data_IF_690871146321
#
_entry.id   IF_690871146321
#
_cell.length_a   1.000
_cell.length_b   1.000
_cell.length_c   1.000
_cell.angle_alpha   90.00
_cell.angle_beta   90.00
_cell.angle_gamma   90.00
#
_symmetry.space_group_name_H-M   'P 1'
#
loop_
_entity.id
_entity.type
_entity.pdbx_description
1 polymer ?
#
# COMPACT_ATOMS: atom_id res chain seq x y z
N UNK A 1 -1.69 -24.13 -9.25
CA UNK A 1 -2.32 -22.37 -9.55
C UNK A 1 -3.20 -21.80 -9.32
N UNK A 2 -3.33 -21.06 -7.95
CA UNK A 2 -3.85 -20.53 -7.43
C UNK A 2 -4.32 -18.87 -7.46
N UNK A 3 -5.66 -18.39 -8.43
CA UNK A 3 -5.48 -17.01 -8.44
C UNK A 3 -6.56 -16.45 -7.87
N UNK A 4 -5.88 -14.94 -7.61
CA UNK A 4 -6.58 -14.54 -6.62
C UNK A 4 -7.29 -14.81 -5.48
N UNK A 5 -7.16 -15.87 -4.37
CA UNK A 5 -7.84 -16.32 -3.57
C UNK A 5 -8.43 -15.65 -2.40
N UNK A 6 -7.94 -14.28 -2.35
CA UNK A 6 -8.39 -13.28 -1.55
C UNK A 6 -9.09 -11.85 -2.19
N UNK A 7 -10.19 -12.43 -3.06
CA UNK A 7 -11.07 -11.71 -4.04
C UNK A 7 -12.31 -11.55 -2.73
N UNK A 8 -12.53 -10.81 -2.29
CA UNK A 8 -13.80 -9.99 -1.45
C UNK A 8 -13.74 -10.87 -0.23
N UNK A 9 -12.51 -11.38 0.35
CA UNK A 9 -12.43 -11.73 1.91
C UNK A 9 -11.67 -10.56 2.63
N UNK A 10 -12.59 -10.34 4.03
CA UNK A 10 -12.09 -9.83 5.33
C UNK A 10 -10.71 -10.08 5.76
N UNK A 11 -10.01 -9.17 6.10
CA UNK A 11 -8.71 -9.25 6.73
C UNK A 11 -8.51 -10.58 7.75
N UNK A 12 -9.27 -11.26 8.36
CA UNK A 12 -9.24 -12.38 9.06
C UNK A 12 -8.92 -13.52 8.10
N UNK A 13 -10.03 -13.79 7.43
CA UNK A 13 -10.30 -14.38 6.01
C UNK A 13 -8.95 -14.17 5.63
N UNK A 14 -8.46 -13.05 5.06
CA UNK A 14 -6.96 -12.88 4.22
C UNK A 14 -5.97 -13.99 5.34
N UNK A 15 -6.18 -13.81 6.30
CA UNK A 15 -4.78 -14.23 6.77
C UNK A 15 -5.09 -16.20 7.50
N UNK A 16 -6.44 -16.34 7.04
CA UNK A 16 -6.80 -17.45 7.11
C UNK A 16 -6.44 -18.31 5.99
N UNK A 17 -6.57 -17.69 5.01
CA UNK A 17 -5.68 -17.85 3.58
C UNK A 17 -4.84 -18.07 3.17
N UNK A 18 -4.08 -17.01 3.67
CA UNK A 18 -2.55 -16.86 3.67
C UNK A 18 -2.19 -17.75 4.32
N UNK A 19 -2.48 -18.37 5.59
CA UNK A 19 -2.10 -19.54 6.37
C UNK A 19 -2.45 -20.97 5.42
N UNK A 20 -3.77 -21.21 4.44
CA UNK A 20 -4.03 -22.36 4.14
C UNK A 20 -2.98 -21.98 2.43
N UNK A 21 -2.47 -21.46 2.28
CA UNK A 21 -1.72 -21.47 0.98
C UNK A 21 -0.52 -21.78 1.52
N UNK A 22 -0.11 -21.44 2.73
CA UNK A 22 1.18 -21.54 3.00
C UNK A 22 1.24 -23.13 3.65
N UNK A 23 0.78 -23.60 4.11
CA UNK A 23 0.21 -24.90 4.21
C UNK A 23 0.42 -26.31 3.07
N UNK A 24 -0.53 -25.88 2.36
CA UNK A 24 -0.32 -26.48 0.70
C UNK A 24 0.59 -26.34 0.13
N UNK A 25 1.44 -25.20 0.49
CA UNK A 25 3.36 -24.70 -0.31
C UNK A 25 4.10 -26.37 1.06
N UNK A 26 3.72 -26.31 2.04
CA UNK A 26 4.58 -27.16 2.84
C UNK A 26 3.94 -28.28 2.57
N UNK A 27 3.01 -28.80 2.67
CA UNK A 27 2.75 -30.11 2.17
C UNK A 27 3.13 -30.85 0.89
N UNK A 28 3.23 -29.39 -0.04
CA UNK A 28 3.55 -29.99 -1.12
C UNK A 28 5.19 -29.63 -1.98
N UNK A 29 5.68 -29.10 -1.13
CA UNK A 29 7.24 -28.57 -0.69
C UNK A 29 7.92 -29.87 -0.15
N UNK A 30 7.23 -30.70 0.65
CA UNK A 30 7.74 -31.78 1.17
C UNK A 30 8.54 -32.02 2.38
N UNK A 31 7.94 -31.58 3.52
CA UNK A 31 8.08 -32.01 4.59
C UNK A 31 7.06 -32.83 4.92
N UNK A 32 6.11 -33.40 4.08
CA UNK A 32 5.47 -34.44 3.88
C UNK A 32 5.28 -35.98 3.25
N UNK A 33 6.12 -35.41 2.32
CA UNK A 33 6.83 -36.41 1.00
C UNK A 33 7.93 -36.72 1.36
N UNK A 34 8.39 -38.02 1.76
CA UNK A 34 9.43 -38.44 2.37
C UNK A 34 10.39 -39.15 1.07
N UNK A 35 9.67 -39.24 -0.36
CA UNK A 35 10.40 -40.08 -1.60
C UNK A 35 10.12 -39.78 -2.48
N UNK A 36 11.19 -39.49 -3.26
CA UNK A 36 11.09 -39.80 -5.09
C UNK A 36 10.30 -39.03 -5.97
N UNK A 37 10.70 -38.37 -7.02
CA UNK A 37 9.90 -37.67 -8.16
C UNK A 37 8.74 -36.92 -8.28
N UNK A 38 7.93 -36.89 -7.45
CA UNK A 38 7.04 -36.00 -7.81
C UNK A 38 7.21 -34.52 -6.71
N UNK A 39 7.68 -33.70 -7.92
CA UNK A 39 8.21 -32.11 -7.38
C UNK A 39 6.62 -31.41 -7.72
N UNK A 40 5.71 -30.95 -6.65
CA UNK A 40 4.97 -30.07 -7.25
C UNK A 40 5.20 -28.62 -6.95
N UNK A 41 4.88 -27.39 -7.75
CA UNK A 41 5.33 -25.97 -7.74
C UNK A 41 3.66 -25.47 -7.30
N UNK A 42 3.57 -24.81 -6.02
CA UNK A 42 2.30 -23.69 -6.69
C UNK A 42 2.68 -22.15 -6.70
N UNK A 43 1.81 -21.82 -7.81
CA UNK A 43 1.71 -20.88 -8.25
C UNK A 43 0.62 -19.75 -7.48
N UNK A 44 1.12 -18.79 -7.08
CA UNK A 44 -0.11 -17.94 -6.54
C UNK A 44 0.12 -16.49 -7.02
N UNK A 45 -1.11 -15.93 -7.74
CA UNK A 45 -1.45 -14.53 -8.39
C UNK A 45 -2.07 -13.79 -7.35
N UNK A 46 -1.60 -12.64 -6.83
CA UNK A 46 -2.63 -11.53 -6.18
C UNK A 46 -2.16 -10.43 -6.47
N UNK A 47 -3.03 -9.54 -6.16
CA UNK A 47 -3.13 -8.03 -6.41
C UNK A 47 -3.05 -7.52 -4.91
N UNK A 48 -3.06 -8.10 -3.74
CA UNK A 48 -3.19 -7.76 -2.40
C UNK A 48 -1.94 -7.94 -2.18
N UNK A 49 -1.51 -7.04 -1.58
CA UNK A 49 -0.35 -6.71 -0.75
C UNK A 49 0.34 -7.31 0.56
N UNK A 50 -0.99 -7.18 1.06
CA UNK A 50 -1.18 -7.51 2.90
C UNK A 50 -0.81 -9.68 2.91
N UNK A 51 -2.01 -10.22 1.63
CA UNK A 51 -2.06 -11.62 1.47
C UNK A 51 -0.23 -11.84 0.68
N UNK A 52 0.13 -11.20 -0.19
CA UNK A 52 1.33 -11.63 -0.23
C UNK A 52 2.41 -11.44 0.88
N UNK A 53 2.58 -10.18 1.71
CA UNK A 53 3.62 -10.31 2.65
C UNK A 53 3.70 -11.50 3.99
N UNK A 54 2.36 -11.44 3.79
CA UNK A 54 2.17 -13.00 4.92
C UNK A 54 2.44 -14.03 4.67
N UNK A 55 1.91 -14.22 3.16
CA UNK A 55 2.78 -15.58 2.21
C UNK A 55 4.18 -15.12 2.30
N UNK A 56 5.08 -14.22 1.86
CA UNK A 56 6.07 -14.00 1.96
C UNK A 56 6.79 -14.84 3.59
N UNK A 57 6.52 -14.45 4.67
CA UNK A 57 6.90 -14.06 6.04
C UNK A 57 6.65 -15.68 6.04
N UNK A 58 5.14 -16.42 6.21
CA UNK A 58 5.09 -18.08 6.29
C UNK A 58 5.83 -19.28 5.50
N UNK A 59 6.29 -18.67 4.33
CA UNK A 59 6.68 -19.62 3.50
C UNK A 59 8.32 -19.54 3.43
N UNK A 60 8.78 -18.24 3.60
CA UNK A 60 10.04 -17.92 3.58
C UNK A 60 11.30 -18.32 2.59
N UNK A 61 12.42 -19.22 2.88
CA UNK A 61 13.27 -19.01 1.98
C UNK A 61 13.08 -20.09 0.77
N UNK A 62 12.14 -20.51 0.36
CA UNK A 62 11.82 -21.51 -0.17
C UNK A 62 10.58 -21.46 -1.54
N UNK A 63 10.30 -20.03 -1.21
CA UNK A 63 9.33 -19.09 -2.46
C UNK A 63 10.46 -18.60 -3.40
N UNK A 64 9.78 -18.01 -4.20
CA UNK A 64 9.86 -16.93 -5.47
C UNK A 64 8.95 -16.20 -6.06
N UNK A 65 9.12 -14.72 -5.98
CA UNK A 65 8.22 -13.23 -5.96
C UNK A 65 8.78 -12.92 -7.01
N UNK A 66 7.51 -12.46 -8.19
CA UNK A 66 7.59 -12.31 -9.35
C UNK A 66 6.42 -10.68 -9.27
N UNK A 67 6.89 -9.59 -10.14
CA UNK A 67 6.23 -8.43 -10.12
C UNK A 67 5.71 -8.13 -11.52
N UNK A 68 4.70 -8.23 -12.14
CA UNK A 68 4.17 -7.88 -13.04
C UNK A 68 3.93 -6.14 -13.30
N UNK A 69 5.30 -5.69 -13.93
CA UNK A 69 5.16 -4.39 -14.72
C UNK A 69 4.93 -4.07 -15.93
N UNK A 70 3.39 -3.12 -15.41
CA UNK A 70 2.99 -2.61 -17.20
C UNK A 70 3.61 -1.23 -17.65
N UNK A 71 4.25 -1.56 -18.64
CA UNK A 71 5.19 -0.27 -19.17
C UNK A 71 4.67 -0.25 -20.50
N UNK A 72 3.60 1.00 -20.95
CA UNK A 72 2.62 1.34 -21.90
C UNK A 72 2.05 -0.53 -22.28
N UNK A 73 2.44 -0.64 -23.34
CA UNK A 73 2.34 -2.12 -24.07
C UNK A 73 3.20 -3.16 -23.91
N UNK A 74 3.91 -3.12 -22.91
CA UNK A 74 4.62 -3.98 -22.67
C UNK A 74 5.02 -4.23 -21.15
N UNK A 75 4.31 -6.19 -21.07
CA UNK A 75 4.36 -6.63 -19.75
C UNK A 75 5.92 -6.90 -19.82
N UNK A 76 6.47 -6.96 -18.60
CA UNK A 76 7.76 -7.17 -17.81
C UNK A 76 7.23 -7.81 -16.57
N UNK A 77 7.68 -8.91 -16.54
CA UNK A 77 7.89 -10.02 -15.23
C UNK A 77 9.05 -9.67 -14.66
N UNK A 78 9.32 -9.20 -13.32
CA UNK A 78 10.41 -8.60 -12.62
C UNK A 78 10.69 -10.08 -11.57
N UNK A 79 11.64 -10.47 -11.81
CA UNK A 79 12.14 -11.31 -10.28
C UNK A 79 12.11 -10.67 -9.23
N UNK A 80 12.15 -10.86 -8.16
CA UNK A 80 12.21 -9.75 -6.82
C UNK A 80 13.32 -10.94 -5.70
N UNK A 81 13.29 -12.20 -5.74
CA UNK A 81 13.57 -12.95 -4.65
C UNK A 81 15.24 -12.81 -4.08
N UNK A 82 15.85 -11.60 -3.85
CA UNK A 82 17.02 -11.40 -3.36
C UNK A 82 16.92 -10.30 -2.27
N UNK A 83 14.95 -10.13 -2.15
CA UNK A 83 14.86 -9.35 -1.00
C UNK A 83 14.30 -10.15 0.01
N UNK A 84 14.92 -10.60 1.93
CA UNK A 84 15.06 -9.99 2.83
C UNK A 84 14.73 -8.91 3.05
N UNK A 85 13.14 -8.67 3.01
CA UNK A 85 12.37 -7.68 3.06
C UNK A 85 11.91 -7.11 1.48
N UNK A 86 11.12 -8.14 0.67
CA UNK A 86 10.67 -7.58 0.01
C UNK A 86 9.42 -7.00 0.09
N UNK A 87 8.37 -7.01 0.72
CA UNK A 87 7.68 -6.18 1.75
C UNK A 87 8.41 -4.62 1.90
N UNK A 88 9.33 -4.58 2.64
CA UNK A 88 10.32 -3.40 2.51
C UNK A 88 10.26 -2.65 1.07
N UNK A 89 10.92 -3.46 -0.23
CA UNK A 89 11.30 -3.04 -1.37
C UNK A 89 10.22 -2.39 -1.88
N UNK A 90 9.19 -3.56 -2.12
CA UNK A 90 8.02 -3.12 -2.56
C UNK A 90 7.19 -2.07 -2.01
N UNK A 91 6.82 -2.06 -0.88
CA UNK A 91 6.73 -0.66 -0.27
C UNK A 91 7.47 0.69 0.04
N UNK A 92 8.96 0.58 -0.35
CA UNK A 92 9.67 0.93 -0.77
C UNK A 92 9.73 1.49 -1.92
N UNK A 93 9.65 0.98 -3.34
CA UNK A 93 9.23 1.30 -4.71
C UNK A 93 8.06 1.92 -4.79
N UNK A 94 6.82 1.47 -4.03
CA UNK A 94 5.80 2.25 -3.93
C UNK A 94 5.89 3.93 -3.84
N UNK A 95 6.60 3.95 -2.61
CA UNK A 95 6.70 5.14 -2.10
C UNK A 95 7.30 5.96 -2.96
N UNK A 96 8.59 5.54 -3.20
CA UNK A 96 9.15 6.48 -3.87
C UNK A 96 8.63 6.69 -5.01
N UNK A 97 7.67 6.29 -6.26
CA UNK A 97 6.71 6.89 -7.01
C UNK A 97 5.83 7.41 -6.63
N UNK A 98 5.56 7.21 -5.63
CA UNK A 98 4.25 8.42 -4.90
C UNK A 98 5.20 9.94 -4.76
N UNK A 99 6.38 9.87 -3.93
CA UNK A 99 6.97 10.66 -3.44
C UNK A 99 7.39 11.50 -4.42
N UNK A 100 7.99 10.79 -5.30
CA UNK A 100 8.44 11.35 -6.68
C UNK A 100 7.25 12.05 -7.40
N UNK A 101 6.22 11.48 -7.69
CA UNK A 101 5.00 12.05 -7.96
C UNK A 101 4.62 13.12 -7.73
N UNK A 102 4.61 13.14 -5.92
CA UNK A 102 4.44 14.36 -4.98
C UNK A 102 5.12 15.58 -5.06
N UNK A 103 6.32 15.09 -5.26
CA UNK A 103 7.31 16.34 -5.84
C UNK A 103 7.91 17.17 -6.85
N UNK A 104 6.90 16.27 -8.01
CA UNK A 104 7.12 16.74 -9.17
C UNK A 104 5.71 18.35 -9.02
N UNK A 105 7.36 19.55 -9.66
CA UNK A 105 6.21 21.16 -9.88
C UNK A 105 5.12 21.44 -10.20
N UNK A 106 4.65 20.70 -11.66
CA UNK A 106 3.53 20.69 -12.57
C UNK A 106 3.31 19.25 -12.93
N UNK A 107 1.73 18.82 -13.05
CA UNK A 107 1.18 17.85 -13.46
C UNK A 107 0.69 18.36 -14.47
N UNK A 108 0.35 17.92 -16.07
CA UNK A 108 -0.59 17.84 -16.73
C UNK A 108 -1.32 16.89 -16.85
N UNK A 109 -2.85 16.97 -17.04
CA UNK A 109 -4.07 16.24 -16.65
C UNK A 109 -3.75 15.20 -17.58
N UNK A 110 -3.62 14.16 -17.24
CA UNK A 110 -3.75 13.04 -18.09
C UNK A 110 -4.30 11.56 -17.22
N UNK A 111 -5.68 11.27 -17.50
CA UNK A 111 -6.54 10.26 -16.55
C UNK A 111 -6.25 9.25 -16.43
N UNK A 112 -4.96 8.25 -17.17
CA UNK A 112 -4.58 7.10 -17.44
C UNK A 112 -3.35 7.20 -16.12
N UNK A 113 -2.96 8.45 -16.24
CA UNK A 113 -2.03 8.76 -14.80
C UNK A 113 -2.90 9.00 -13.29
N UNK A 114 -3.77 9.41 -13.67
CA UNK A 114 -4.73 10.22 -12.33
C UNK A 114 -5.45 8.53 -11.61
N UNK A 115 -5.39 7.95 -12.85
CA UNK A 115 -6.01 6.61 -11.95
C UNK A 115 -4.94 5.59 -11.44
N UNK A 116 -3.63 5.63 -11.99
CA UNK A 116 -2.89 4.62 -11.76
C UNK A 116 -1.92 5.51 -10.52
N UNK A 117 -1.71 6.75 -10.44
CA UNK A 117 -1.28 7.39 -9.21
C UNK A 117 -2.19 7.67 -7.73
N UNK A 118 -3.67 7.38 -8.31
CA UNK A 118 -4.25 7.52 -7.32
C UNK A 118 -4.68 6.26 -6.73
N UNK A 119 -4.83 4.89 -7.62
CA UNK A 119 -4.40 3.86 -6.72
C UNK A 119 -3.20 3.66 -6.03
N UNK A 120 -1.84 3.87 -6.41
CA UNK A 120 -0.89 3.96 -6.19
C UNK A 120 -0.43 4.41 -4.55
N UNK A 121 -1.45 5.78 -4.15
CA UNK A 121 -1.39 7.07 -3.51
C UNK A 121 -2.46 5.52 -2.45
N UNK A 122 -3.76 5.47 -2.35
CA UNK A 122 -4.69 4.93 -1.97
C UNK A 122 -4.08 3.42 -1.44
N UNK A 123 -3.27 2.33 -2.00
CA UNK A 123 -2.65 1.29 -1.70
C UNK A 123 -1.49 1.57 -0.55
N UNK A 124 -0.82 2.27 -0.56
CA UNK A 124 0.32 3.20 -0.39
C UNK A 124 0.10 3.43 1.65
N UNK A 125 -1.27 4.18 1.82
CA UNK A 125 -1.51 4.80 2.88
C UNK A 125 -2.16 3.37 3.10
N UNK A 126 -3.12 3.06 2.54
CA UNK A 126 -3.61 1.85 3.46
C UNK A 126 -2.83 0.61 4.20
N UNK A 127 -1.74 0.33 3.28
CA UNK A 127 -0.67 -0.28 3.61
C UNK A 127 0.28 0.02 4.61
N UNK A 128 0.02 1.41 5.05
CA UNK A 128 0.83 1.62 5.84
C UNK A 128 -0.02 2.12 7.12
N UNK A 129 -1.66 2.37 7.13
CA UNK A 129 -2.14 2.19 8.21
C UNK A 129 -1.85 1.13 8.53
N UNK A 130 -2.45 -0.04 7.87
CA UNK A 130 -2.90 -1.74 7.85
C UNK A 130 -1.24 -2.41 9.05
N UNK A 131 -0.16 -1.48 8.46
CA UNK A 131 0.94 -2.40 9.08
C UNK A 131 1.55 -1.98 10.55
N UNK A 132 1.42 -0.06 10.39
CA UNK A 132 1.45 0.20 11.69
C UNK A 132 0.51 0.59 12.78
N UNK A 133 -0.48 0.11 12.48
CA UNK A 133 -1.53 0.25 13.66
C UNK A 133 -2.35 -1.56 13.65
N UNK A 134 -1.49 -2.46 13.20
CA UNK A 134 -2.40 -3.80 12.97
C UNK A 134 -2.95 -4.14 14.02
N UNK A 135 -2.78 -3.71 14.93
CA UNK A 135 -3.94 -4.13 16.61
C UNK A 135 -5.17 -3.59 15.94
N UNK A 136 -5.00 -2.62 15.76
CA UNK A 136 -6.88 -1.45 16.02
C UNK A 136 -6.91 -2.79 14.11
N UNK A 137 -6.16 -3.12 13.85
CA UNK A 137 -7.09 -4.22 12.52
C UNK A 137 -7.27 -5.78 12.79
N UNK A 138 -6.68 -6.24 13.88
CA UNK A 138 -6.90 -7.57 14.02
C UNK A 138 -8.50 -7.96 15.13
N UNK A 139 -8.74 -6.74 16.13
CA UNK A 139 -9.44 -6.97 17.26
C UNK A 139 -11.12 -6.40 17.09
N UNK A 140 -11.02 -6.19 15.55
CA UNK A 140 -12.31 -5.92 15.04
C UNK A 140 -13.13 -6.35 13.86
N UNK A 141 -14.19 -7.28 13.73
CA UNK A 141 -14.36 -7.00 12.32
C UNK A 141 -14.69 -5.87 11.48
N UNK A 142 -14.27 -6.27 10.50
CA UNK A 142 -14.11 -4.66 9.27
C UNK A 142 -14.27 -4.79 8.05
N UNK A 143 -15.25 -4.07 7.25
CA UNK A 143 -15.74 -3.86 6.32
C UNK A 143 -14.74 -3.43 4.96
N UNK A 144 -13.76 -3.22 5.89
CA UNK A 144 -12.44 -2.70 4.90
C UNK A 144 -12.40 -0.93 4.68
N UNK A 145 -13.41 -0.62 5.16
CA UNK A 145 -13.86 0.92 4.72
C UNK A 145 -13.34 1.89 6.20
N UNK A 146 -12.18 2.98 6.04
CA UNK A 146 -11.71 4.00 6.98
C UNK A 146 -12.63 5.03 7.30
N UNK A 147 -12.91 4.60 8.22
CA UNK A 147 -14.87 5.51 8.36
C UNK A 147 -13.61 6.15 9.82
N UNK A 148 -14.77 7.57 10.00
CA UNK A 148 -14.32 8.69 10.65
C UNK A 148 -13.63 8.05 12.12
N UNK A 149 -14.73 7.71 12.58
CA UNK A 149 -14.40 7.04 14.05
C UNK A 149 -13.40 6.40 14.80
N UNK A 150 -12.92 5.55 13.37
CA UNK A 150 -11.69 4.66 13.15
C UNK A 150 -10.16 5.63 13.15
N UNK A 151 -10.16 6.53 12.09
CA UNK A 151 -9.15 7.21 11.74
C UNK A 151 -8.97 8.34 13.19
N UNK A 152 -9.62 8.33 13.91
CA UNK A 152 -10.15 9.34 14.92
C UNK A 152 -9.15 8.20 16.27
N UNK A 153 -9.44 6.76 16.27
CA UNK A 153 -9.18 6.26 17.43
C UNK A 153 -7.24 5.53 17.09
N UNK A 154 -7.12 5.55 15.41
CA UNK A 154 -6.18 5.25 14.69
C UNK A 154 -5.31 6.68 15.08
N UNK A 155 -5.28 8.03 14.87
CA UNK A 155 -5.03 8.83 15.44
C UNK A 155 -4.65 8.96 17.03
N UNK A 156 -5.42 8.74 17.81
CA UNK A 156 -4.70 8.83 19.07
C UNK A 156 -4.10 7.71 19.67
N UNK A 157 -4.57 6.72 19.35
CA UNK A 157 -3.23 5.19 19.41
C UNK A 157 -1.79 5.83 18.81
N UNK A 158 -1.72 6.46 17.67
CA UNK A 158 -0.02 7.29 17.23
C UNK A 158 0.22 8.11 17.83
N UNK A 159 -0.77 9.56 18.47
CA UNK A 159 -0.25 10.16 19.64
C UNK A 159 0.40 9.41 20.86
N UNK A 160 -0.47 8.69 21.47
CA UNK A 160 0.73 7.87 22.90
C UNK A 160 1.66 7.14 22.58
N UNK A 161 1.96 6.65 21.48
CA UNK A 161 2.83 5.42 21.25
C UNK A 161 4.12 7.15 20.77
N UNK A 162 4.20 7.91 19.71
CA UNK A 162 5.16 8.65 19.42
C UNK A 162 5.25 10.01 19.49
N UNK A 163 3.86 10.62 20.30
CA UNK A 163 3.77 12.08 20.39
C UNK A 163 3.55 12.51 19.04
N UNK A 164 2.12 12.88 18.57
CA UNK A 164 2.05 13.59 17.01
C UNK A 164 2.99 15.28 16.92
N UNK A 165 4.03 15.20 15.68
CA UNK A 165 4.21 16.51 15.18
C UNK A 165 3.95 16.73 14.18
N UNK A 166 3.27 17.90 14.28
CA UNK A 166 2.97 18.54 12.85
C UNK A 166 3.62 19.76 12.38
N UNK A 167 5.17 19.37 12.83
CA UNK A 167 6.09 20.39 12.32
C UNK A 167 7.15 20.19 11.17
N UNK A 168 7.26 20.89 10.41
CA UNK A 168 8.87 20.46 9.27
C UNK A 168 7.80 19.49 8.02
N UNK A 169 6.84 19.73 7.76
CA UNK A 169 6.12 18.26 6.93
C UNK A 169 6.56 18.69 5.76
N UNK A 170 7.28 17.40 4.57
CA UNK A 170 7.92 17.61 3.63
C UNK A 170 6.66 18.50 2.41
N UNK A 171 5.76 18.89 3.02
CA UNK A 171 4.57 19.50 1.98
C UNK A 171 4.12 20.91 2.37
N UNK A 172 4.46 21.00 3.82
CA UNK A 172 3.84 21.98 4.76
C UNK A 172 3.34 23.20 3.65
N UNK A 173 4.61 23.76 2.78
CA UNK A 173 4.49 25.06 2.27
C UNK A 173 3.39 25.13 1.10
N UNK A 174 2.83 23.54 0.56
CA UNK A 174 1.49 23.77 -0.27
C UNK A 174 0.16 24.25 0.89
N UNK A 175 -0.78 25.53 0.37
CA UNK A 175 -1.57 25.30 1.23
C UNK A 175 -2.60 24.50 1.52
N UNK A 176 -2.83 23.33 1.01
CA UNK A 176 -3.78 22.22 0.60
C UNK A 176 -3.19 21.53 1.55
N UNK A 177 -1.88 21.25 1.46
CA UNK A 177 -1.44 20.10 2.31
C UNK A 177 -1.21 20.09 3.91
N UNK A 178 -1.26 21.27 3.51
CA UNK A 178 -0.89 21.67 5.64
C UNK A 178 -1.65 21.15 6.77
N UNK A 179 -0.94 20.40 7.33
CA UNK A 179 -1.25 19.59 8.36
C UNK A 179 -1.04 20.15 9.85
N UNK A 180 -1.75 20.86 10.67
CA UNK A 180 -1.51 21.67 11.69
C UNK A 180 -1.57 21.01 13.16
N UNK A 181 -3.08 20.22 13.04
CA UNK A 181 -3.51 19.24 14.33
C UNK A 181 -4.01 18.18 13.95
N UNK A 182 -4.11 17.01 15.17
CA UNK A 182 -5.09 15.98 14.66
C UNK A 182 -6.05 15.93 14.39
N UNK A 183 -7.31 17.21 14.33
CA UNK A 183 -8.21 17.57 13.65
C UNK A 183 -8.46 17.16 12.20
N UNK A 184 -7.26 18.27 11.83
CA UNK A 184 -7.02 18.62 10.23
C UNK A 184 -6.52 17.26 9.88
N UNK A 185 -5.54 16.58 10.60
CA UNK A 185 -5.52 14.93 10.26
C UNK A 185 -6.12 13.98 9.50
N UNK A 186 -7.39 14.02 10.61
CA UNK A 186 -8.46 13.23 10.26
C UNK A 186 -9.57 13.95 9.20
N UNK A 187 -9.42 15.16 9.18
CA UNK A 187 -10.34 15.63 7.90
C UNK A 187 -9.26 15.36 6.82
N UNK A 188 -8.26 15.56 6.60
CA UNK A 188 -7.48 15.79 5.31
C UNK A 188 -7.38 13.95 4.71
N UNK A 189 -7.64 13.04 5.84
CA UNK A 189 -7.72 11.49 5.88
C UNK A 189 -8.99 11.06 5.00
N UNK A 190 -9.91 11.44 5.59
CA UNK A 190 -11.18 11.13 5.31
C UNK A 190 -11.06 12.31 3.86
N UNK A 191 -10.59 12.99 3.47
CA UNK A 191 -10.62 13.92 2.12
C UNK A 191 -9.90 12.54 0.96
N UNK A 192 -8.77 12.30 1.64
CA UNK A 192 -8.01 11.12 0.57
C UNK A 192 -8.92 9.78 0.15
N UNK A 193 -9.62 9.25 1.70
CA UNK A 193 -10.09 8.05 1.24
C UNK A 193 -11.66 8.58 0.63
N UNK A 194 -12.34 9.62 0.55
CA UNK A 194 -13.46 9.62 -0.02
C UNK A 194 -13.19 9.69 -1.58
N UNK A 195 -11.86 10.78 -2.17
CA UNK A 195 -11.44 10.77 -3.07
C UNK A 195 -11.35 9.97 -3.73
N UNK A 196 -10.41 8.84 -3.34
CA UNK A 196 -9.94 7.43 -3.94
C UNK A 196 -10.65 6.66 -3.48
N UNK A 197 -11.67 6.19 -2.90
CA UNK A 197 -12.72 5.19 -3.17
C UNK A 197 -13.13 4.59 -4.22
N UNK A 198 -13.07 3.23 -4.46
CA UNK A 198 -13.57 2.56 -5.67
C UNK A 198 -15.00 3.38 -6.33
N UNK A 199 -15.84 3.66 -5.47
CA UNK A 199 -17.22 4.20 -6.05
C UNK A 199 -16.83 5.79 -6.79
N UNK A 200 -15.52 6.19 -6.11
CA UNK A 200 -15.41 7.82 -6.68
C UNK A 200 -14.57 7.62 -8.07
N UNK A 201 -14.13 6.41 -8.03
CA UNK A 201 -13.23 5.59 -9.41
C UNK A 201 -13.96 5.25 -10.39
N UNK A 202 -15.30 5.02 -10.07
CA UNK A 202 -16.21 4.47 -11.25
C UNK A 202 -16.60 3.28 -11.44
N UNK A 203 -18.10 2.86 -11.07
CA UNK A 203 -18.55 1.21 -11.71
C UNK A 203 -18.17 1.00 -13.03
N UNK A 204 -18.50 -0.06 -13.29
CA UNK A 204 -18.43 -0.17 -15.35
C UNK A 204 -19.45 0.50 -15.60
N UNK A 205 -20.40 1.31 -14.79
CA UNK A 205 -21.26 1.38 -15.72
C UNK A 205 -21.19 3.57 -15.41
N UNK A 206 -19.76 3.94 -15.07
CA UNK A 206 -18.88 5.08 -14.78
C UNK A 206 -18.63 5.28 -16.33
N UNK A 207 -18.79 4.58 -17.27
CA UNK A 207 -18.52 5.09 -19.12
C UNK A 207 -18.75 6.40 -19.21
N UNK A 208 -19.84 6.85 -18.48
CA UNK A 208 -20.41 8.04 -19.24
C UNK A 208 -20.49 9.14 -17.48
N UNK A 209 -19.27 8.89 -16.51
CA UNK A 209 -19.62 10.17 -15.60
C UNK A 209 -18.44 11.09 -15.82
N UNK A 210 -18.50 12.49 -15.41
CA UNK A 210 -17.90 13.62 -16.16
C UNK A 210 -16.85 13.50 -14.72
N UNK A 211 -16.98 13.07 -13.84
CA UNK A 211 -16.18 13.18 -12.15
C UNK A 211 -15.30 12.63 -12.43
N UNK A 212 -14.51 12.74 -13.17
CA UNK A 212 -12.79 12.20 -12.99
C UNK A 212 -11.78 12.76 -12.18
N UNK A 213 -11.34 12.50 -11.18
CA UNK A 213 -10.42 13.14 -10.19
C UNK A 213 -9.03 13.55 -11.54
N UNK A 214 -9.07 15.01 -11.08
CA UNK A 214 -8.12 15.80 -11.74
C UNK A 214 -6.40 14.84 -11.46
N UNK A 215 -4.88 14.77 -12.10
CA UNK A 215 -3.99 14.64 -11.91
C UNK A 215 -3.43 15.28 -10.81
N UNK A 216 -3.61 16.53 -10.65
CA UNK A 216 -3.33 17.43 -9.98
C UNK A 216 -3.91 17.50 -8.37
N UNK A 217 -5.67 16.42 -8.40
CA UNK A 217 -5.92 16.40 -6.61
C UNK A 217 -5.44 15.18 -6.62
N UNK A 218 -5.30 14.56 -7.53
CA UNK A 218 -4.44 13.37 -6.93
C UNK A 218 -2.67 13.25 -6.46
N UNK A 219 -2.09 14.40 -7.08
CA UNK A 219 -0.89 15.10 -6.24
C UNK A 219 -1.14 15.67 -5.24
N UNK A 220 -2.51 16.30 -5.06
CA UNK A 220 -2.25 16.67 -3.34
C UNK A 220 -2.84 15.11 -2.92
N UNK A 221 -3.23 14.72 -3.09
CA UNK A 221 -3.53 13.11 -2.03
C UNK A 221 -2.11 12.86 -1.83
N UNK A 222 -1.15 12.84 -2.60
CA UNK A 222 0.20 12.13 -2.85
C UNK A 222 0.92 12.70 -1.37
N UNK A 223 0.76 14.36 -1.67
CA UNK A 223 1.91 14.79 -0.51
C UNK A 223 0.94 14.82 0.87
N UNK A 224 -0.68 14.99 0.93
CA UNK A 224 -1.04 14.48 2.14
C UNK A 224 -0.70 13.30 2.70
N UNK A 225 -0.75 12.36 1.90
CA UNK A 225 -0.63 11.00 2.39
C UNK A 225 1.06 10.45 3.06
N UNK A 226 1.72 11.17 2.50
CA UNK A 226 3.28 11.74 2.65
C UNK A 226 3.47 12.12 4.15
N UNK A 227 2.61 13.66 4.11
CA UNK A 227 2.35 14.30 5.37
C UNK A 227 1.73 13.11 6.58
N UNK A 228 0.98 12.83 6.39
CA UNK A 228 0.40 11.86 7.20
C UNK A 228 1.00 10.82 7.89
N UNK A 229 1.83 9.92 6.82
CA UNK A 229 2.54 8.71 6.91
C UNK A 229 3.75 9.37 8.12
N UNK A 230 4.19 10.43 7.85
CA UNK A 230 5.38 11.50 8.53
C UNK A 230 4.88 11.50 9.62
N UNK A 231 3.54 12.24 10.02
CA UNK A 231 3.13 12.56 11.74
C UNK A 231 2.76 11.25 12.26
N UNK A 232 2.27 10.32 11.75
CA UNK A 232 1.90 9.24 12.34
C UNK A 232 3.00 7.78 12.56
N UNK A 233 3.79 7.96 11.76
CA UNK A 233 5.30 6.96 11.99
C UNK A 233 6.40 8.15 10.98
N UNK A 234 7.09 8.89 11.64
CA UNK A 234 8.40 9.69 11.53
C UNK A 234 9.36 9.09 11.09
N UNK A 235 10.02 7.99 12.15
CA UNK A 235 10.80 7.38 11.87
C UNK A 235 10.81 6.69 10.75
N UNK A 236 10.06 5.73 10.05
CA UNK A 236 9.76 5.04 9.04
C UNK A 236 9.66 5.86 7.92
N UNK A 237 9.40 7.13 8.05
CA UNK A 237 9.20 8.20 6.40
C UNK A 237 10.13 8.69 6.40
N UNK A 238 10.77 9.17 7.54
CA UNK A 238 12.01 9.75 7.18
C UNK A 238 13.48 8.77 6.55
N UNK A 239 13.20 7.19 6.84
CA UNK A 239 14.29 6.58 6.24
C UNK A 239 13.92 6.16 5.20
N UNK A 240 12.50 6.40 4.65
CA UNK A 240 11.46 6.06 3.49
C UNK A 240 12.54 7.20 2.51
N UNK A 241 12.08 8.31 3.21
CA UNK A 241 12.63 9.76 2.14
C UNK A 241 14.17 9.84 1.47
N UNK A 242 15.14 9.55 2.88
CA UNK A 242 16.20 9.13 2.84
C UNK A 242 16.66 8.60 2.32
N UNK A 243 16.09 7.37 1.99
CA UNK A 243 16.57 5.93 1.26
C UNK A 243 16.16 6.90 -0.85
N UNK A 244 15.83 7.17 -0.90
CA UNK A 244 14.89 7.88 -1.88
C UNK A 244 15.93 9.21 -2.55
N UNK A 245 15.90 10.03 -2.27
CA UNK A 245 17.03 11.19 -2.64
C UNK A 245 18.46 10.97 -1.98
N UNK A 246 18.95 9.68 -1.46
CA UNK A 246 20.44 9.48 -1.40
C UNK A 246 20.94 8.46 -2.66
N UNK A 247 19.28 7.97 -3.76
CA UNK A 247 19.64 7.04 -4.91
C UNK A 247 19.75 8.55 -5.57
N UNK A 248 19.45 9.52 -5.96
CA UNK A 248 19.62 10.59 -6.79
C UNK A 248 21.22 11.12 -6.91
N UNK A 249 21.86 10.89 -5.99
CA UNK A 249 22.90 11.23 -5.95
C UNK A 249 23.89 10.50 -6.62
N UNK A 250 23.72 9.28 -6.59
CA UNK A 250 24.46 8.09 -7.58
C UNK A 250 23.99 8.23 -8.93
N UNK A 251 23.22 8.46 -9.59
CA UNK A 251 23.05 8.89 -11.33
C UNK A 251 23.55 10.02 -11.47
#
# INVERSE_FOLDING_TARGET
VIDDPISSLDEQRIYNTSYIVAKINQELAGEALKDGEDKAQVFVLTHNHTFMARLINMVGRHARYFQLERNQNQLKIVCKNEVVGYFDTFYLLLFKEVYEFAKKEKVQNNYNEAINYGNKVRILLESFLKINFIDSFLTEKHDGVFKEDRIKSLIKTANGEVELNFSKLPFNKDNNCNVENADMLCEKLLHIIKGLHLDSHGSVMDFFSPYKISLENVQEFAKIAINTMKILNPYQTQSYMGSVDKTKNKE
#
